data_IF_016552668907
#
_entry.id   IF_016552668907
#
_cell.length_a   1.000
_cell.length_b   1.000
_cell.length_c   1.000
_cell.angle_alpha   90.00
_cell.angle_beta   90.00
_cell.angle_gamma   90.00
#
_symmetry.space_group_name_H-M   'P 1'
#
loop_
_entity.id
_entity.type
_entity.pdbx_description
1 polymer ?
#
# COMPACT_ATOMS: atom_id res chain seq x y z
N UNK A 1 0.57 4.74 42.61
CA UNK A 1 1.49 3.94 42.57
C UNK A 1 1.44 3.58 40.71
N UNK A 2 0.92 4.00 39.91
CA UNK A 2 0.80 3.31 38.65
C UNK A 2 1.60 4.31 37.01
N UNK A 3 2.25 5.46 37.67
CA UNK A 3 2.77 6.17 36.42
C UNK A 3 4.23 6.13 36.22
N UNK A 4 4.64 5.38 37.42
CA UNK A 4 6.70 5.56 37.08
C UNK A 4 6.94 4.65 36.34
N UNK A 5 6.59 3.39 36.56
CA UNK A 5 6.69 2.12 35.96
C UNK A 5 7.37 2.21 34.07
N UNK A 6 6.56 3.18 33.79
CA UNK A 6 6.27 3.03 32.11
C UNK A 6 7.16 4.24 31.62
N UNK A 7 8.21 5.07 32.20
CA UNK A 7 9.06 5.68 32.29
C UNK A 7 10.28 5.03 32.16
N UNK A 8 10.56 3.78 33.25
CA UNK A 8 11.86 3.37 33.10
C UNK A 8 12.34 3.02 31.94
N UNK A 9 13.66 3.20 31.33
CA UNK A 9 14.31 2.39 30.27
C UNK A 9 14.18 1.46 30.08
N UNK A 10 14.51 0.42 31.11
CA UNK A 10 14.88 -1.09 31.23
C UNK A 10 13.16 -1.56 30.94
N UNK A 11 12.38 -1.63 31.04
CA UNK A 11 11.03 -1.53 30.79
C UNK A 11 10.68 -1.65 28.96
N UNK A 12 10.85 -0.44 29.16
CA UNK A 12 10.50 -0.04 27.19
C UNK A 12 11.40 -0.74 26.87
N UNK A 13 12.84 -0.94 27.10
CA UNK A 13 13.70 -1.67 26.22
C UNK A 13 13.13 -3.22 26.50
N UNK A 14 12.70 -3.89 27.14
CA UNK A 14 12.68 -5.42 27.49
C UNK A 14 10.87 -5.12 26.53
N UNK A 15 9.99 -4.08 26.88
CA UNK A 15 8.56 -4.59 26.36
C UNK A 15 9.07 -4.15 24.15
N UNK A 16 10.05 -3.59 23.70
CA UNK A 16 10.27 -3.67 22.44
C UNK A 16 10.88 -4.98 22.09
N UNK A 17 11.51 -5.43 22.80
CA UNK A 17 11.93 -6.91 22.60
C UNK A 17 10.90 -7.63 22.41
N UNK A 18 10.34 -7.80 23.87
CA UNK A 18 9.36 -8.24 23.78
C UNK A 18 8.44 -8.53 22.16
N UNK A 19 7.94 -6.75 21.98
CA UNK A 19 6.72 -7.22 20.82
C UNK A 19 7.80 -7.37 19.60
N UNK A 20 8.90 -7.31 19.42
CA UNK A 20 9.84 -8.01 18.61
C UNK A 20 9.73 -9.32 18.70
N UNK A 21 9.84 -10.09 19.66
CA UNK A 21 10.15 -11.28 19.38
C UNK A 21 8.53 -12.19 19.18
N UNK A 22 7.40 -11.26 19.47
CA UNK A 22 6.37 -12.01 19.19
C UNK A 22 5.82 -11.55 17.82
N UNK A 23 6.40 -10.15 17.30
CA UNK A 23 6.28 -10.38 15.60
C UNK A 23 6.62 -11.03 14.84
N UNK A 24 8.06 -11.60 15.40
CA UNK A 24 8.82 -12.16 14.46
C UNK A 24 8.36 -13.30 14.54
N UNK A 25 7.36 -14.51 15.63
CA UNK A 25 6.97 -15.33 15.25
C UNK A 25 5.90 -15.52 14.65
N UNK A 26 4.97 -14.48 14.80
CA UNK A 26 3.57 -14.45 14.31
C UNK A 26 3.73 -13.96 12.43
N UNK A 27 5.05 -13.42 12.02
CA UNK A 27 5.33 -13.18 11.10
C UNK A 27 5.87 -14.81 10.42
N UNK A 28 6.55 -15.51 11.31
CA UNK A 28 6.80 -16.85 10.90
C UNK A 28 6.28 -17.81 10.43
N UNK A 29 4.86 -17.48 11.01
CA UNK A 29 3.47 -18.48 11.62
C UNK A 29 2.15 -18.15 10.06
N UNK A 30 2.26 -17.03 10.27
CA UNK A 30 1.15 -16.79 9.47
C UNK A 30 1.66 -16.31 8.01
N UNK A 31 3.04 -16.30 7.92
CA UNK A 31 3.64 -15.79 6.29
C UNK A 31 3.25 -17.59 4.93
N UNK A 32 2.31 -17.02 3.96
CA UNK A 32 2.91 -17.42 2.96
C UNK A 32 3.57 -17.41 2.64
N UNK A 33 4.43 -18.60 2.11
CA UNK A 33 5.42 -18.85 1.51
C UNK A 33 6.00 -18.49 -0.23
N UNK A 34 6.25 -17.24 -0.74
CA UNK A 34 5.92 -17.07 -2.12
C UNK A 34 7.09 -17.28 -3.03
N UNK A 35 8.17 -17.51 -2.08
CA UNK A 35 9.56 -17.69 -2.77
C UNK A 35 10.03 -16.54 -3.38
N UNK A 36 9.61 -15.35 -2.95
CA UNK A 36 10.37 -14.08 -4.27
C UNK A 36 9.21 -14.27 -5.33
N UNK A 37 8.20 -14.69 -5.92
CA UNK A 37 7.80 -15.08 -7.42
C UNK A 37 7.82 -14.03 -7.85
N UNK A 38 7.22 -12.69 -7.68
CA UNK A 38 7.10 -11.36 -8.58
C UNK A 38 8.12 -11.02 -8.83
N UNK A 39 9.24 -10.63 -7.53
CA UNK A 39 10.64 -10.40 -7.59
C UNK A 39 11.75 -11.42 -8.86
N UNK A 40 11.03 -12.81 -8.87
CA UNK A 40 11.50 -13.57 -9.72
C UNK A 40 11.08 -13.11 -11.22
N UNK A 41 9.73 -12.78 -11.40
CA UNK A 41 9.17 -12.61 -12.48
C UNK A 41 10.25 -11.14 -12.99
N UNK A 42 10.11 -10.16 -12.12
CA UNK A 42 11.19 -9.02 -12.49
C UNK A 42 12.28 -8.93 -13.16
N UNK A 43 12.95 -9.74 -12.50
CA UNK A 43 14.36 -10.60 -12.70
C UNK A 43 14.58 -10.86 -14.21
N UNK A 44 13.81 -12.00 -14.24
CA UNK A 44 13.68 -13.04 -15.71
C UNK A 44 13.47 -11.73 -16.83
N UNK A 45 12.47 -10.81 -16.57
CA UNK A 45 11.79 -10.16 -17.93
C UNK A 45 12.57 -9.21 -18.00
N UNK A 46 13.76 -8.77 -17.08
CA UNK A 46 14.79 -7.47 -17.36
C UNK A 46 16.10 -8.30 -18.12
N UNK A 47 16.06 -9.63 -17.29
CA UNK A 47 17.44 -10.36 -18.35
C UNK A 47 16.99 -10.58 -19.65
N UNK A 48 15.79 -10.95 -19.81
CA UNK A 48 15.41 -11.58 -21.39
C UNK A 48 15.41 -10.08 -21.93
N UNK A 49 14.81 -9.43 -21.62
CA UNK A 49 14.75 -7.71 -22.75
C UNK A 49 16.36 -7.72 -22.57
N UNK A 50 17.49 -7.78 -21.64
CA UNK A 50 18.89 -7.81 -21.75
C UNK A 50 19.34 -8.64 -23.09
N UNK A 51 18.27 -9.86 -23.28
CA UNK A 51 18.67 -10.61 -24.46
C UNK A 51 18.43 -10.34 -25.61
N UNK A 52 17.64 -9.27 -26.13
CA UNK A 52 17.29 -8.54 -26.92
C UNK A 52 15.92 -9.08 -27.23
N UNK A 53 14.76 -9.64 -26.33
CA UNK A 53 13.50 -9.81 -26.48
C UNK A 53 12.55 -8.52 -26.34
N UNK A 54 11.35 -8.84 -26.81
CA UNK A 54 10.89 -7.90 -25.89
C UNK A 54 10.03 -7.75 -24.61
N UNK A 55 10.22 -6.73 -23.96
CA UNK A 55 10.31 -6.80 -22.38
C UNK A 55 8.44 -7.67 -22.46
N UNK A 56 7.88 -7.32 -22.96
CA UNK A 56 6.42 -7.21 -22.76
C UNK A 56 5.99 -8.71 -23.62
N UNK A 57 6.53 -9.53 -23.87
CA UNK A 57 6.38 -10.41 -24.74
C UNK A 57 6.92 -11.85 -23.55
N UNK A 58 7.76 -11.36 -22.08
CA UNK A 58 7.88 -11.74 -21.26
C UNK A 58 6.84 -12.91 -20.45
N UNK A 59 6.63 -14.20 -20.10
CA UNK A 59 5.69 -14.62 -19.08
C UNK A 59 6.19 -15.74 -18.37
N UNK A 60 5.80 -16.01 -17.46
CA UNK A 60 5.93 -16.74 -15.87
C UNK A 60 4.65 -17.30 -15.75
N UNK A 61 4.58 -18.78 -16.28
CA UNK A 61 3.74 -19.68 -15.85
C UNK A 61 2.97 -20.08 -14.38
N UNK A 62 2.14 -19.57 -14.35
CA UNK A 62 1.86 -19.52 -12.67
C UNK A 62 0.10 -20.90 -13.10
N UNK A 63 0.01 -21.90 -11.52
CA UNK A 63 -0.53 -22.52 -11.47
C UNK A 63 -2.15 -21.87 -11.42
N UNK A 64 -2.41 -20.88 -10.23
CA UNK A 64 -3.34 -20.21 -10.37
C UNK A 64 -3.99 -19.30 -11.36
N UNK A 65 -3.03 -18.24 -11.70
CA UNK A 65 -2.97 -17.31 -12.87
C UNK A 65 -3.29 -17.63 -14.38
N UNK A 66 -2.56 -18.87 -14.58
CA UNK A 66 -2.41 -19.26 -16.05
C UNK A 66 -1.08 -18.30 -16.21
N UNK A 67 -0.82 -17.32 -16.45
CA UNK A 67 0.43 -17.03 -16.79
C UNK A 67 0.82 -15.70 -16.14
N UNK A 68 1.47 -15.04 -15.41
CA UNK A 68 1.51 -13.37 -15.14
C UNK A 68 3.05 -12.88 -16.23
N UNK A 69 3.06 -11.62 -16.37
CA UNK A 69 3.81 -10.39 -17.13
C UNK A 69 4.77 -9.77 -16.22
N UNK A 70 5.73 -9.13 -16.99
CA UNK A 70 5.99 -7.70 -16.70
C UNK A 70 4.64 -6.65 -16.96
N UNK A 71 4.14 -6.13 -15.49
CA UNK A 71 3.14 -5.58 -15.60
C UNK A 71 3.63 -4.23 -15.52
N UNK A 72 4.92 -3.25 -15.11
CA UNK A 72 5.28 -2.24 -14.90
C UNK A 72 5.46 -1.38 -15.82
N UNK A 73 5.51 -0.13 -15.99
CA UNK A 73 5.96 1.02 -16.90
C UNK A 73 7.49 0.57 -17.22
N UNK A 74 7.75 1.19 -18.36
CA UNK A 74 9.09 0.81 -19.26
C UNK A 74 10.27 1.35 -17.96
N UNK A 75 10.00 2.59 -17.33
CA UNK A 75 10.75 3.04 -16.21
C UNK A 75 11.15 2.30 -15.07
N UNK A 76 10.00 1.41 -14.55
CA UNK A 76 10.24 0.66 -13.62
C UNK A 76 11.61 -0.89 -14.35
N UNK A 77 11.67 -1.09 -15.55
CA UNK A 77 12.52 -1.92 -16.10
C UNK A 77 13.67 -1.05 -16.53
N UNK A 78 14.03 0.01 -16.17
CA UNK A 78 15.18 1.01 -16.35
C UNK A 78 15.87 0.73 -14.76
N UNK A 79 14.90 0.74 -13.99
CA UNK A 79 15.41 0.60 -12.34
C UNK A 79 15.61 -0.19 -12.26
N UNK A 80 15.11 -1.10 -12.76
CA UNK A 80 15.42 -2.75 -12.23
C UNK A 80 16.10 -3.67 -12.59
N UNK A 81 16.66 -2.91 -14.08
CA UNK A 81 17.86 -3.48 -15.07
C UNK A 81 19.32 -3.97 -13.91
N UNK A 82 19.77 -3.21 -13.16
CA UNK A 82 20.74 -3.27 -13.00
C UNK A 82 20.87 -4.12 -11.78
N UNK A 83 19.62 -4.67 -11.25
CA UNK A 83 19.42 -5.95 -9.81
C UNK A 83 19.39 -6.50 -11.22
N UNK A 84 19.04 -7.38 -12.04
CA UNK A 84 19.20 -8.68 -12.80
C UNK A 84 20.40 -9.20 -12.91
N UNK A 85 21.48 -8.18 -12.83
CA UNK A 85 22.94 -8.38 -13.11
C UNK A 85 23.27 -9.18 -11.75
N UNK A 86 22.81 -8.89 -10.43
CA UNK A 86 22.86 -9.16 -9.20
C UNK A 86 22.75 -10.70 -8.95
N UNK A 87 23.61 -11.93 -8.06
CA UNK A 87 22.78 -12.88 -7.71
C UNK A 87 21.92 -12.57 -7.21
N UNK A 88 20.76 -13.35 -7.38
CA UNK A 88 19.06 -13.50 -6.77
C UNK A 88 19.36 -13.22 -5.29
N UNK A 89 19.70 -13.96 -4.47
CA UNK A 89 20.00 -13.98 -3.21
C UNK A 89 20.75 -12.48 -2.80
N UNK A 90 21.21 -12.36 -3.33
CA UNK A 90 21.63 -10.63 -2.57
C UNK A 90 20.28 -9.69 -3.16
N UNK A 91 19.84 -9.57 -4.85
CA UNK A 91 18.63 -8.31 -4.78
C UNK A 91 17.34 -9.15 -4.05
N UNK A 92 17.35 -10.19 -3.63
CA UNK A 92 16.48 -10.57 -2.22
C UNK A 92 16.49 -9.52 -0.94
N UNK A 93 17.71 -10.22 -0.89
CA UNK A 93 18.48 -9.32 0.29
C UNK A 93 18.04 -7.51 0.21
N UNK A 94 18.53 -6.93 -0.88
CA UNK A 94 18.00 -5.80 -1.34
C UNK A 94 17.08 -5.24 -1.02
N UNK A 95 15.74 -6.02 -1.42
CA UNK A 95 14.45 -5.62 -1.47
C UNK A 95 13.70 -5.94 -0.35
N UNK A 96 13.94 -6.49 0.57
CA UNK A 96 13.78 -6.97 1.92
C UNK A 96 14.43 -6.11 3.12
N UNK A 97 15.65 -6.02 3.05
CA UNK A 97 15.98 -4.62 3.99
C UNK A 97 15.77 -3.56 3.53
N UNK A 98 15.82 -2.61 2.41
CA UNK A 98 14.93 -1.59 1.53
C UNK A 98 13.25 -1.61 1.83
N UNK A 99 12.49 -2.77 1.67
CA UNK A 99 11.15 -2.61 2.57
C UNK A 99 11.44 -2.84 4.11
N UNK A 100 12.02 -3.34 4.71
CA UNK A 100 12.19 -2.94 6.41
C UNK A 100 12.51 -1.47 6.56
N UNK A 101 13.20 -1.29 5.88
CA UNK A 101 13.87 0.06 6.46
C UNK A 101 12.63 1.51 5.66
N UNK A 102 12.24 0.91 4.92
CA UNK A 102 10.71 2.11 4.54
C UNK A 102 9.67 1.39 5.63
N UNK A 103 9.63 0.58 5.84
CA UNK A 103 8.64 0.30 6.86
C UNK A 103 8.91 0.88 8.46
N UNK A 104 10.27 1.10 8.61
CA UNK A 104 10.59 1.67 9.68
C UNK A 104 10.48 3.48 9.81
N UNK A 105 11.01 3.56 8.60
CA UNK A 105 10.89 5.29 8.50
C UNK A 105 9.28 5.84 8.10
N UNK A 106 9.02 5.28 7.85
CA UNK A 106 7.08 5.44 7.41
C UNK A 106 6.14 5.14 8.75
N UNK A 107 6.47 4.63 9.66
CA UNK A 107 6.14 4.22 10.73
C UNK A 107 6.44 5.27 11.97
N UNK A 108 8.14 5.49 11.25
CA UNK A 108 8.37 6.94 12.69
C UNK A 108 8.18 8.17 11.83
N UNK A 109 7.43 8.14 10.32
CA UNK A 109 6.24 9.36 10.43
C UNK A 109 5.28 9.76 10.62
N UNK A 110 4.54 8.44 10.83
CA UNK A 110 3.31 8.47 11.64
C UNK A 110 2.81 8.34 13.15
N UNK A 111 3.77 7.52 13.80
CA UNK A 111 4.31 7.42 15.30
C UNK A 111 4.77 8.68 16.28
N UNK A 112 5.78 8.82 15.55
CA UNK A 112 6.66 9.75 16.22
C UNK A 112 5.98 11.07 16.52
N UNK A 113 5.09 11.65 16.03
CA UNK A 113 4.34 12.97 16.38
C UNK A 113 3.50 12.51 17.41
N UNK A 114 2.78 11.43 17.42
CA UNK A 114 2.13 11.09 18.33
C UNK A 114 2.75 10.68 19.86
N UNK A 115 4.02 9.91 19.86
CA UNK A 115 4.99 9.51 20.81
C UNK A 115 5.71 11.11 21.59
N UNK A 116 5.89 11.88 21.05
CA UNK A 116 5.93 13.39 21.70
C UNK A 116 5.18 13.69 22.64
N UNK A 117 3.91 13.27 22.06
CA UNK A 117 2.81 13.89 23.03
C UNK A 117 2.43 13.43 24.52
N UNK A 118 2.40 12.42 23.97
CA UNK A 118 3.03 10.97 25.38
C UNK A 118 3.81 11.28 26.44
N UNK A 119 5.35 11.89 25.59
CA UNK A 119 6.36 12.10 26.56
C UNK A 119 7.32 10.65 26.35
N UNK A 120 7.05 9.88 25.09
CA UNK A 120 7.65 8.73 25.02
C UNK A 120 9.03 9.33 23.62
N UNK A 121 10.06 8.41 23.74
CA UNK A 121 10.80 8.52 23.16
C UNK A 121 10.62 7.89 21.45
N UNK A 122 11.11 8.66 20.85
CA UNK A 122 10.53 8.25 19.18
C UNK A 122 11.20 6.77 18.93
N UNK A 123 12.46 6.09 19.58
CA UNK A 123 12.93 4.98 19.34
C UNK A 123 11.97 3.94 20.00
N UNK A 124 11.47 4.11 21.10
CA UNK A 124 9.93 2.87 21.38
C UNK A 124 8.90 2.94 20.59
N UNK A 125 8.60 4.29 20.34
CA UNK A 125 6.93 3.77 19.68
C UNK A 125 7.48 3.56 17.98
N UNK A 126 8.75 3.76 17.76
CA UNK A 126 8.96 2.80 16.64
C UNK A 126 8.92 1.88 16.55
N UNK A 127 9.89 0.68 17.55
CA UNK A 127 10.22 -0.29 18.32
C UNK A 127 8.91 -0.75 18.57
N UNK A 128 8.13 -0.31 19.09
CA UNK A 128 6.38 -1.13 18.53
C UNK A 128 5.98 -1.39 17.99
N UNK A 129 5.82 0.16 16.81
CA UNK A 129 5.37 -0.03 15.59
C UNK A 129 5.62 -0.73 14.50
N UNK A 130 6.51 -0.44 14.43
CA UNK A 130 7.29 -1.10 13.22
C UNK A 130 6.89 -2.52 13.33
N UNK A 131 7.67 -3.53 14.07
CA UNK A 131 7.41 -4.92 14.32
C UNK A 131 5.70 -5.32 13.97
N UNK A 132 4.97 -4.36 14.37
CA UNK A 132 3.95 -4.58 14.65
C UNK A 132 3.23 -4.56 12.96
N UNK A 133 3.27 -3.40 12.34
CA UNK A 133 3.07 -2.67 10.49
C UNK A 133 4.09 -4.15 9.86
N UNK A 134 5.17 -4.80 10.16
CA UNK A 134 5.99 -6.32 9.55
C UNK A 134 4.79 -7.02 9.42
N UNK A 135 3.83 -7.06 10.49
CA UNK A 135 2.95 -8.59 10.49
C UNK A 135 1.87 -8.82 10.01
N UNK A 136 1.25 -7.57 9.74
CA UNK A 136 -0.09 -7.67 8.84
C UNK A 136 -0.04 -8.18 7.27
N UNK A 137 -0.67 -8.77 6.69
CA UNK A 137 -0.78 -9.48 5.77
C UNK A 137 -0.26 -8.22 4.50
N UNK A 138 -0.51 -7.57 4.45
CA UNK A 138 0.10 -6.91 2.74
C UNK A 138 1.61 -6.28 3.11
N UNK A 139 2.16 -6.54 4.28
CA UNK A 139 3.64 -6.50 4.59
C UNK A 139 4.59 -7.79 4.52
N UNK A 140 3.79 -8.59 4.94
CA UNK A 140 4.18 -10.01 4.81
C UNK A 140 3.99 -10.29 2.84
N UNK A 141 2.99 -10.05 2.30
CA UNK A 141 3.30 -10.84 1.21
C UNK A 141 3.96 -9.56 0.14
N UNK A 142 4.23 -7.77 0.77
CA UNK A 142 5.48 -7.35 0.13
C UNK A 142 6.22 -8.12 0.30
N UNK A 143 7.03 -8.52 1.33
CA UNK A 143 8.05 -9.18 1.40
C UNK A 143 8.87 -10.40 0.79
N UNK A 144 7.42 -11.59 1.03
CA UNK A 144 7.22 -12.37 0.65
C UNK A 144 7.32 -13.07 -1.38
N UNK A 145 6.78 -11.72 -1.44
CA UNK A 145 6.77 -11.68 -3.11
C UNK A 145 7.92 -10.82 -3.89
N UNK A 146 8.50 -10.21 -2.87
CA UNK A 146 9.46 -9.84 -3.07
C UNK A 146 9.21 -7.92 -4.36
N UNK A 147 7.91 -7.17 -3.41
CA UNK A 147 7.21 -6.18 -3.99
C UNK A 147 8.34 -5.06 -3.82
N UNK A 148 7.94 -3.87 -4.96
CA UNK A 148 8.52 -2.66 -4.51
C UNK A 148 7.78 -1.74 -3.88
N UNK A 149 6.52 -2.42 -3.59
CA UNK A 149 5.15 -0.98 -3.08
C UNK A 149 5.90 -0.16 -1.92
N UNK A 150 6.54 -1.16 -1.11
CA UNK A 150 6.97 0.14 -0.01
C UNK A 150 7.89 1.46 -0.29
N UNK A 151 8.49 1.25 -1.87
CA UNK A 151 9.51 2.16 -2.32
C UNK A 151 8.25 3.38 -2.48
N UNK A 152 7.22 2.98 -3.51
CA UNK A 152 6.41 3.87 -3.74
C UNK A 152 5.43 5.08 -2.92
N UNK A 153 5.19 3.45 -1.14
CA UNK A 153 4.88 4.56 -0.12
C UNK A 153 5.49 5.60 0.37
N UNK A 154 7.10 5.16 0.70
CA UNK A 154 7.93 6.04 0.99
C UNK A 154 7.96 7.59 0.40
N UNK A 155 7.79 7.06 -1.00
CA UNK A 155 7.78 8.40 -1.65
C UNK A 155 7.01 9.46 -1.69
N UNK A 156 5.68 8.77 -1.57
CA UNK A 156 4.25 9.31 -1.53
C UNK A 156 4.01 10.07 -0.04
N UNK A 157 4.70 8.92 0.92
CA UNK A 157 4.40 10.07 2.20
C UNK A 157 5.79 11.11 2.49
N UNK A 158 7.02 11.00 1.59
CA UNK A 158 7.98 11.89 2.02
C UNK A 158 7.04 13.03 1.50
N UNK A 159 6.31 13.07 0.11
CA UNK A 159 5.60 14.39 -0.28
C UNK A 159 4.97 15.09 0.60
N UNK A 160 4.01 14.26 0.91
CA UNK A 160 2.61 14.34 2.13
C UNK A 160 2.99 14.89 3.76
N UNK A 161 4.04 14.02 3.96
CA UNK A 161 4.27 14.14 5.58
C UNK A 161 5.28 14.58 5.83
N UNK A 162 6.21 15.36 4.75
CA UNK A 162 7.92 15.95 5.26
C UNK A 162 7.84 16.77 4.52
N UNK A 163 7.55 17.09 2.82
CA UNK A 163 8.37 17.92 2.07
C UNK A 163 7.27 18.76 1.84
N UNK A 164 5.60 18.42 1.74
CA UNK A 164 5.02 19.21 2.04
C UNK A 164 4.42 20.25 3.00
N UNK A 165 4.38 20.03 4.30
CA UNK A 165 4.45 20.67 5.40
C UNK A 165 5.03 21.37 5.86
N UNK A 166 6.31 21.39 5.29
CA UNK A 166 8.21 22.09 5.46
C UNK A 166 7.86 23.14 4.13
N UNK A 167 7.14 23.52 3.28
CA UNK A 167 6.73 24.05 2.13
C UNK A 167 7.57 24.39 0.71
N UNK A 168 8.46 22.77 0.75
CA UNK A 168 9.54 22.72 -0.30
C UNK A 168 8.64 22.69 -1.55
N UNK A 169 9.33 23.35 -2.49
CA UNK A 169 9.25 23.30 -3.62
C UNK A 169 9.33 22.05 -4.19
N UNK A 170 10.13 21.10 -3.62
CA UNK A 170 10.42 19.21 -4.37
C UNK A 170 9.03 18.51 -3.89
N UNK A 171 8.23 19.01 -3.14
CA UNK A 171 6.68 18.35 -2.95
C UNK A 171 5.98 17.87 -4.41
N UNK A 172 6.09 16.96 -4.56
CA UNK A 172 5.19 16.18 -5.69
C UNK A 172 6.10 15.16 -6.73
N UNK A 173 7.71 15.48 -6.16
CA UNK A 173 8.50 14.41 -6.86
C UNK A 173 8.30 13.29 -6.46
N UNK A 174 8.14 12.81 -5.64
CA UNK A 174 7.98 11.65 -5.67
C UNK A 174 6.81 10.71 -5.50
N UNK A 175 5.59 11.70 -5.39
CA UNK A 175 4.31 11.35 -5.81
C UNK A 175 4.29 11.05 -7.28
N UNK A 176 5.03 11.71 -8.15
CA UNK A 176 5.09 12.00 -9.83
C UNK A 176 6.31 10.40 -10.27
N UNK A 177 7.19 10.20 -9.50
CA UNK A 177 8.14 9.14 -9.71
C UNK A 177 7.40 8.04 -9.13
N UNK A 178 6.31 7.36 -7.96
CA UNK A 178 5.94 6.99 -7.99
C UNK A 178 4.79 6.55 -9.05
N UNK A 179 3.99 7.38 -9.62
CA UNK A 179 3.01 7.36 -10.77
C UNK A 179 4.16 6.60 -11.69
N UNK A 180 5.38 7.17 -12.00
CA UNK A 180 6.00 6.24 -13.16
C UNK A 180 6.41 5.29 -13.20
N UNK A 181 6.41 4.87 -11.69
CA UNK A 181 7.10 3.33 -11.70
C UNK A 181 5.83 2.25 -11.19
N UNK A 182 4.48 3.08 -10.92
CA UNK A 182 3.55 2.25 -11.05
C UNK A 182 2.35 3.09 -11.29
N UNK A 183 1.28 2.91 -11.97
CA UNK A 183 -0.03 3.98 -12.67
C UNK A 183 -0.60 4.43 -11.51
N UNK A 184 -1.12 3.89 -10.35
CA UNK A 184 -2.06 3.49 -9.16
C UNK A 184 -1.87 5.19 -8.48
N UNK A 185 -0.38 4.86 -7.71
CA UNK A 185 -0.04 6.40 -7.35
C UNK A 185 -0.37 7.64 -7.81
N UNK A 186 -0.93 7.77 -9.24
CA UNK A 186 -1.52 8.62 -9.87
C UNK A 186 -2.78 9.23 -9.34
N UNK A 187 -3.65 8.73 -8.29
CA UNK A 187 -4.47 9.48 -7.76
C UNK A 187 -4.05 9.99 -6.45
N UNK A 188 -3.27 9.94 -6.28
CA UNK A 188 -2.27 10.92 -5.30
C UNK A 188 -2.04 12.21 -5.91
N UNK A 189 -1.77 12.51 -7.15
CA UNK A 189 -2.10 13.84 -8.21
C UNK A 189 -3.48 14.47 -8.06
N UNK A 190 -4.34 13.95 -8.43
CA UNK A 190 -5.94 13.81 -8.10
C UNK A 190 -6.07 14.51 -7.04
N UNK A 191 -5.95 13.87 -5.42
CA UNK A 191 -5.81 14.47 -4.04
C UNK A 191 -4.94 15.78 -4.11
N UNK A 192 -4.16 16.24 -4.82
CA UNK A 192 -3.26 17.14 -4.35
C UNK A 192 -3.88 18.28 -4.53
N UNK A 193 -4.45 17.76 -6.58
CA UNK A 193 -5.34 18.83 -7.23
C UNK A 193 -6.76 19.13 -6.44
N UNK A 194 -7.22 18.43 -5.61
CA UNK A 194 -8.89 18.55 -5.13
C UNK A 194 -8.71 19.38 -3.36
N UNK A 195 -6.99 19.15 -2.89
CA UNK A 195 -6.88 19.66 -1.84
C UNK A 195 -6.04 21.19 -2.01
N UNK A 196 -6.67 21.92 -3.28
CA UNK A 196 -5.83 22.54 -3.81
C UNK A 196 -4.42 23.02 -3.88
N UNK A 197 -3.24 21.95 -3.78
CA UNK A 197 -2.02 21.99 -3.81
C UNK A 197 -1.43 22.10 -5.26
N UNK A 198 -1.56 23.15 -5.75
CA UNK A 198 -2.04 22.85 -7.37
C UNK A 198 0.06 22.92 -7.74
N UNK A 199 0.70 23.68 -7.40
CA UNK A 199 1.87 23.68 -7.14
C UNK A 199 2.76 22.35 -6.95
N UNK A 200 2.54 21.36 -5.86
CA UNK A 200 3.05 20.14 -5.96
C UNK A 200 2.37 19.09 -7.10
N UNK A 201 0.71 19.40 -7.57
CA UNK A 201 0.87 18.97 -8.58
C UNK A 201 1.14 19.09 -10.07
N UNK A 202 1.36 19.88 -10.35
CA UNK A 202 2.02 20.38 -11.50
C UNK A 202 3.86 19.81 -11.40
N UNK A 203 4.32 20.00 -10.07
CA UNK A 203 5.64 19.04 -9.65
C UNK A 203 5.27 17.72 -9.79
N UNK A 204 4.19 17.17 -9.28
CA UNK A 204 4.18 15.72 -9.60
C UNK A 204 4.02 15.05 -11.39
N UNK A 205 2.82 16.24 -11.59
CA UNK A 205 3.30 15.48 -13.35
C UNK A 205 4.09 15.92 -14.15
N UNK A 206 4.85 17.35 -14.01
CA UNK A 206 5.93 17.34 -14.62
C UNK A 206 7.32 16.06 -14.42
N UNK A 207 7.29 15.59 -12.71
CA UNK A 207 8.13 14.50 -12.48
C UNK A 207 7.64 13.08 -13.19
N UNK A 208 6.47 12.75 -13.07
CA UNK A 208 6.05 11.67 -13.94
C UNK A 208 6.22 11.75 -15.21
N UNK A 209 5.63 12.99 -16.42
CA UNK A 209 6.24 13.10 -17.36
C UNK A 209 7.98 12.55 -17.68
N UNK A 210 8.67 13.52 -17.09
CA UNK A 210 10.20 13.54 -17.46
C UNK A 210 10.72 12.14 -16.88
N UNK A 211 10.30 11.70 -15.91
CA UNK A 211 10.52 9.92 -15.83
C UNK A 211 10.07 9.39 -16.96
N UNK A 212 9.00 9.40 -16.67
CA UNK A 212 7.89 8.62 -18.14
C UNK A 212 8.75 8.76 -19.59
N UNK A 213 9.15 9.57 -19.86
CA UNK A 213 9.73 9.94 -21.36
C UNK A 213 11.57 9.40 -21.41
N UNK A 214 11.84 9.45 -20.42
CA UNK A 214 13.79 8.66 -20.20
C UNK A 214 13.47 7.17 -20.77
N UNK A 215 12.92 6.55 -20.23
CA UNK A 215 12.57 4.65 -21.33
C UNK A 215 11.88 5.37 -22.65
N UNK A 216 10.95 6.09 -22.88
CA UNK A 216 10.40 6.56 -24.50
C UNK A 216 12.15 6.64 -25.28
N UNK A 217 13.19 7.49 -24.78
CA UNK A 217 14.18 7.91 -25.07
C UNK A 217 15.05 6.38 -25.68
N UNK A 218 15.27 5.84 -24.25
CA UNK A 218 15.98 4.79 -24.21
C UNK A 218 15.40 3.54 -25.06
N UNK A 219 14.14 3.20 -24.66
CA UNK A 219 13.92 1.87 -25.08
C UNK A 219 12.30 2.16 -25.74
N UNK A 220 12.68 2.47 -26.92
CA UNK A 220 11.08 3.30 -27.27
C UNK A 220 9.94 1.89 -27.96
N UNK A 221 10.57 1.07 -28.71
CA UNK A 221 9.83 0.21 -28.68
C UNK A 221 8.56 -0.52 -27.46
N UNK A 222 9.35 -0.64 -26.44
CA UNK A 222 9.13 -1.39 -24.97
C UNK A 222 8.09 -0.17 -24.32
N UNK A 223 8.52 1.27 -24.45
CA UNK A 223 7.22 2.24 -24.13
C UNK A 223 5.73 2.13 -25.14
N UNK A 224 6.23 2.28 -27.01
CA UNK A 224 4.99 1.91 -27.58
C UNK A 224 4.46 0.87 -27.07
N UNK A 225 4.88 -0.24 -26.85
CA UNK A 225 3.83 -2.17 -26.56
C UNK A 225 3.38 -1.54 -25.25
N UNK A 226 4.21 -1.20 -24.08
CA UNK A 226 3.42 -0.45 -22.98
C UNK A 226 2.08 0.21 -22.84
N UNK A 227 2.19 1.46 -23.74
CA UNK A 227 1.04 2.41 -23.57
C UNK A 227 -0.32 1.87 -24.61
N UNK A 228 0.38 1.03 -25.87
CA UNK A 228 -1.03 0.85 -27.03
C UNK A 228 -1.08 -0.31 -26.67
N UNK A 229 -1.01 -1.59 -25.97
CA UNK A 229 -1.46 -2.85 -25.77
C UNK A 229 -1.03 -3.28 -24.18
N UNK A 230 -0.05 -3.52 -23.94
CA UNK A 230 0.41 -4.18 -22.36
C UNK A 230 -0.53 -3.10 -21.32
N UNK A 231 -0.53 -2.66 -21.37
CA UNK A 231 -1.81 -1.42 -20.17
C UNK A 231 -3.04 -2.07 -20.46
N UNK A 232 -3.61 -2.15 -20.97
CA UNK A 232 -5.01 -2.38 -21.52
C UNK A 232 -5.58 -3.85 -21.29
N UNK A 233 -3.97 -5.17 -21.45
CA UNK A 233 -4.98 -6.53 -21.55
C UNK A 233 -4.69 -6.33 -20.17
N UNK A 234 -5.71 -6.13 -19.15
CA UNK A 234 -5.78 -6.60 -17.73
C UNK A 234 -5.23 -7.77 -17.48
N UNK A 235 -5.10 -9.28 -18.44
CA UNK A 235 -5.43 -10.81 -18.19
C UNK A 235 -4.10 -10.74 -17.51
N UNK A 236 -3.22 -9.66 -18.24
CA UNK A 236 -1.51 -10.13 -18.12
C UNK A 236 -1.44 -9.84 -16.47
N UNK A 237 -2.23 -9.39 -15.57
CA UNK A 237 -2.08 -8.89 -14.25
C UNK A 237 -2.02 -9.90 -13.61
N UNK A 238 -3.34 -10.83 -13.78
CA UNK A 238 -3.92 -11.77 -13.06
C UNK A 238 -5.64 -11.96 -13.49
N UNK A 239 -5.86 -13.31 -12.49
CA UNK A 239 -7.78 -13.43 -12.57
C UNK A 239 -8.08 -12.43 -11.93
N UNK A 240 -9.32 -11.94 -12.19
CA UNK A 240 -10.20 -11.02 -11.56
C UNK A 240 -10.92 -11.81 -10.24
N UNK A 241 -11.37 -12.77 -10.62
CA UNK A 241 -12.13 -13.66 -9.30
C UNK A 241 -10.95 -13.88 -8.74
N UNK A 242 -9.80 -14.34 -8.41
CA UNK A 242 -9.05 -14.47 -7.73
C UNK A 242 -9.36 -14.19 -5.82
N UNK A 243 -9.36 -14.71 -4.59
CA UNK A 243 -9.73 -13.91 -3.35
C UNK A 243 -8.20 -13.33 -2.88
N UNK A 244 -7.33 -13.29 -3.97
CA UNK A 244 -6.29 -12.07 -3.62
C UNK A 244 -6.48 -10.84 -4.13
N UNK A 245 -7.35 -11.09 -5.27
CA UNK A 245 -7.56 -9.93 -5.47
C UNK A 245 -9.37 -8.80 -4.52
N UNK A 246 -8.77 -7.80 -3.98
CA UNK A 246 -9.27 -6.98 -2.85
C UNK A 246 -9.63 -5.72 -3.78
N UNK A 247 -10.30 -5.78 -4.95
CA UNK A 247 -10.96 -4.83 -5.58
C UNK A 247 -12.38 -4.54 -5.87
N UNK A 248 -13.03 -3.37 -5.93
CA UNK A 248 -14.76 -3.79 -6.15
C UNK A 248 -14.88 -4.62 -7.58
N UNK A 249 -13.91 -4.70 -8.49
CA UNK A 249 -14.09 -5.76 -9.81
C UNK A 249 -14.05 -7.20 -9.70
N UNK A 250 -12.82 -7.72 -8.68
CA UNK A 250 -12.74 -8.70 -7.88
C UNK A 250 -13.74 -8.84 -6.73
N UNK A 251 -14.44 -8.32 -6.36
CA UNK A 251 -15.34 -8.75 -5.32
C UNK A 251 -16.93 -9.14 -6.41
N UNK A 252 -16.96 -8.30 -7.53
CA UNK A 252 -18.01 -8.91 -8.66
C UNK A 252 -17.45 -10.05 -9.28
N UNK A 253 -16.43 -9.95 -9.67
CA UNK A 253 -15.72 -11.20 -10.49
C UNK A 253 -16.16 -12.20 -9.80
N UNK A 254 -15.75 -12.27 -8.65
CA UNK A 254 -16.24 -13.80 -7.35
C UNK A 254 -17.80 -14.22 -7.33
N UNK A 255 -18.66 -13.47 -7.44
CA UNK A 255 -20.37 -13.67 -7.90
C UNK A 255 -20.81 -14.46 -8.93
N UNK A 256 -19.69 -14.20 -10.11
CA UNK A 256 -20.26 -14.64 -11.40
C UNK A 256 -19.36 -15.21 -12.26
N UNK A 257 -18.16 -15.72 -10.75
CA UNK A 257 -16.66 -16.71 -11.79
C UNK A 257 -17.64 -17.99 -11.91
N UNK A 258 -17.16 -18.76 -13.12
CA UNK A 258 -16.29 -18.16 -13.85
C UNK A 258 -16.27 -17.28 -15.21
N UNK A 259 -17.93 -16.61 -15.06
CA UNK A 259 -18.09 -16.02 -15.75
C UNK A 259 -16.87 -14.01 -15.72
N UNK A 260 -17.43 -13.04 -16.54
CA UNK A 260 -17.10 -11.60 -16.44
C UNK A 260 -18.04 -11.09 -15.55
N UNK A 261 -17.48 -10.21 -14.46
CA UNK A 261 -18.72 -9.06 -14.05
C UNK A 261 -19.17 -8.22 -15.27
N UNK A 262 -20.00 -7.87 -15.44
CA UNK A 262 -20.49 -6.05 -15.95
C UNK A 262 -19.74 -5.31 -15.92
N UNK A 263 -18.91 -4.94 -16.65
CA UNK A 263 -18.01 -3.73 -16.76
C UNK A 263 -18.58 -2.30 -16.28
N UNK A 264 -19.61 -2.16 -16.73
CA UNK A 264 -20.76 -1.06 -16.56
C UNK A 264 -20.93 -0.85 -14.95
N UNK A 265 -21.19 -1.88 -13.90
CA UNK A 265 -21.59 -2.13 -13.07
C UNK A 265 -20.33 -1.71 -12.12
N UNK A 266 -18.92 -2.34 -12.60
CA UNK A 266 -17.92 -2.03 -11.74
C UNK A 266 -17.50 -0.59 -12.10
N UNK A 267 -17.53 -0.14 -13.13
CA UNK A 267 -17.52 1.60 -13.39
C UNK A 267 -18.61 2.43 -12.30
N UNK A 268 -19.71 2.15 -12.32
CA UNK A 268 -20.75 2.88 -11.71
C UNK A 268 -20.53 2.82 -10.04
N UNK A 269 -19.44 1.68 -9.60
CA UNK A 269 -19.56 1.60 -8.53
C UNK A 269 -18.05 2.17 -7.31
N UNK A 270 -16.77 1.90 -9.30
CA UNK A 270 -16.26 2.64 -8.77
C UNK A 270 -15.88 4.84 -8.92
N UNK A 271 -16.90 4.81 -9.95
CA UNK A 271 -17.16 6.35 -9.97
C UNK A 271 -17.96 6.93 -8.34
N UNK A 272 -18.62 6.19 -7.78
CA UNK A 272 -19.19 5.98 -6.85
C UNK A 272 -18.27 6.61 -5.54
N UNK A 273 -16.94 5.38 -5.66
CA UNK A 273 -16.11 5.15 -4.30
C UNK A 273 -14.83 6.43 -4.25
N UNK A 274 -14.79 6.60 -6.12
CA UNK A 274 -13.83 7.73 -6.14
C UNK A 274 -14.58 9.08 -6.09
N UNK A 275 -15.81 9.46 -6.27
CA UNK A 275 -16.30 10.57 -5.68
C UNK A 275 -16.48 11.37 -4.35
N UNK A 276 -17.12 9.94 -3.45
CA UNK A 276 -17.21 10.05 -2.11
C UNK A 276 -15.94 9.87 -1.53
N UNK A 277 -15.23 8.58 -1.72
CA UNK A 277 -13.81 8.82 -1.07
C UNK A 277 -12.88 9.79 -1.21
N UNK A 278 -12.71 10.62 -2.52
CA UNK A 278 -11.60 11.64 -2.87
C UNK A 278 -12.60 13.08 -2.19
N UNK A 279 -14.09 13.29 -2.15
CA UNK A 279 -14.68 14.44 -1.30
C UNK A 279 -13.95 13.96 0.26
N UNK A 280 -13.89 12.61 1.00
CA UNK A 280 -13.42 12.61 2.02
C UNK A 280 -12.58 12.93 2.23
N UNK A 281 -11.16 12.36 1.36
CA UNK A 281 -9.95 13.08 1.37
C UNK A 281 -9.90 14.21 1.02
N UNK A 282 -10.38 14.94 0.27
CA UNK A 282 -10.09 16.60 0.05
C UNK A 282 -10.62 17.50 1.83
N UNK A 283 -11.69 16.64 2.02
CA UNK A 283 -12.26 17.38 3.29
C UNK A 283 -10.85 17.25 4.15
N UNK A 284 -10.45 15.92 4.81
CA UNK A 284 -9.47 15.60 4.96
C UNK A 284 -7.96 16.56 5.27
N UNK A 285 -7.40 16.67 3.90
CA UNK A 285 -6.56 17.39 3.75
C UNK A 285 -6.78 19.10 3.90
N UNK A 286 -7.83 19.60 3.42
CA UNK A 286 -8.09 20.67 3.39
C UNK A 286 -8.22 21.37 5.03
N UNK A 287 -8.78 20.40 5.83
CA UNK A 287 -8.50 20.51 7.37
C UNK A 287 -7.01 19.91 8.09
N UNK A 288 -6.24 19.98 6.87
CA UNK A 288 -4.88 20.06 7.41
C UNK A 288 -4.51 18.47 8.55
N UNK A 289 -5.22 17.27 7.72
CA UNK A 289 -5.19 16.27 8.23
C UNK A 289 -5.23 15.12 7.10
N UNK A 290 -3.42 15.87 6.99
CA UNK A 290 -2.67 14.68 5.76
C UNK A 290 -2.84 12.98 5.86
N UNK A 291 -2.96 12.65 7.31
CA UNK A 291 -2.55 10.99 7.45
C UNK A 291 -3.54 10.34 7.03
N UNK A 292 -5.51 11.03 7.19
CA UNK A 292 -6.50 10.49 6.84
C UNK A 292 -6.77 10.91 5.59
N UNK A 293 -5.69 12.05 5.11
CA UNK A 293 -5.89 11.87 3.62
C UNK A 293 -5.36 11.23 2.58
N UNK A 294 -4.15 10.97 2.79
CA UNK A 294 -3.27 9.97 2.69
C UNK A 294 -4.04 8.09 2.80
N UNK A 295 -4.49 8.35 3.73
CA UNK A 295 -5.25 6.65 4.10
C UNK A 295 -6.40 6.73 2.86
N UNK A 296 -7.28 7.89 3.20
CA UNK A 296 -8.60 7.32 1.98
C UNK A 296 -8.40 7.50 0.85
N UNK A 297 -6.86 8.47 0.71
CA UNK A 297 -6.40 8.18 -1.23
C UNK A 297 -6.14 6.96 -1.31
N UNK A 298 -5.27 6.12 -0.15
CA UNK A 298 -5.13 4.67 -0.88
C UNK A 298 -5.83 3.70 -0.78
N UNK A 299 -6.68 3.89 0.03
CA UNK A 299 -8.31 2.93 0.46
C UNK A 299 -8.40 3.15 -1.47
N UNK A 300 -9.26 4.59 -1.71
CA UNK A 300 -9.65 4.55 -3.15
C UNK A 300 -8.88 3.73 -4.03
N UNK A 301 -8.10 3.96 -4.31
CA UNK A 301 -6.99 3.57 -5.05
C UNK A 301 -6.96 2.00 -5.30
N UNK A 302 -6.99 1.43 -4.13
CA UNK A 302 -7.47 -0.13 -4.31
C UNK A 302 -8.70 -0.29 -4.73
N UNK A 303 -9.78 0.32 -3.96
CA UNK A 303 -10.86 -0.27 -4.26
C UNK A 303 -11.25 -0.17 -6.35
N UNK A 304 -10.66 1.31 -6.88
CA UNK A 304 -11.17 1.25 -7.63
C UNK A 304 -10.51 0.68 -9.04
N UNK A 305 -9.37 0.29 -8.60
CA UNK A 305 -7.94 -0.69 -9.48
C UNK A 305 -9.06 -1.68 -10.21
N UNK A 306 -8.79 -1.88 -11.58
CA UNK A 306 -9.18 -3.66 -11.82
C UNK A 306 -8.67 -4.58 -11.05
N UNK A 307 -7.34 -4.53 -10.56
CA UNK A 307 -6.74 -5.63 -9.50
C UNK A 307 -5.86 -5.01 -8.42
N UNK A 308 -6.56 -5.70 -7.39
CA UNK A 308 -5.93 -4.96 -6.08
C UNK A 308 -5.45 -6.38 -5.51
N UNK A 309 -4.25 -6.67 -4.97
CA UNK A 309 -3.46 -7.40 -4.30
C UNK A 309 -3.43 -7.33 -2.98
N UNK A 310 -3.23 -7.88 -1.83
CA UNK A 310 -2.98 -7.38 -0.38
C UNK A 310 -1.95 -6.76 -0.57
N UNK A 311 -0.84 -7.08 -1.18
CA UNK A 311 0.75 -6.00 -0.71
C UNK A 311 0.55 -4.56 -1.24
N UNK A 312 -0.60 -4.57 -1.90
CA UNK A 312 -0.95 -2.73 -2.15
C UNK A 312 -1.52 -2.03 -1.27
N UNK A 313 -2.14 -2.81 0.10
CA UNK A 313 -2.75 -2.75 1.24
C UNK A 313 -2.34 -1.98 2.60
N UNK A 314 -0.93 -1.22 1.85
CA UNK A 314 -0.22 -0.77 2.89
C UNK A 314 -0.90 0.50 3.92
N UNK A 315 -2.23 1.45 3.10
CA UNK A 315 -3.15 2.28 3.48
C UNK A 315 -3.77 1.75 4.87
N UNK A 316 -4.10 0.78 5.44
CA UNK A 316 -4.65 0.49 6.71
C UNK A 316 -3.70 0.89 7.71
N UNK A 317 -2.60 1.27 7.46
CA UNK A 317 -1.78 1.38 8.52
C UNK A 317 -1.44 2.69 8.73
N UNK A 318 -1.64 4.18 8.02
CA UNK A 318 -2.15 5.31 8.66
C UNK A 318 -3.76 5.12 8.68
N UNK A 319 -4.73 4.41 8.29
CA UNK A 319 -6.29 4.90 8.81
C UNK A 319 -5.79 4.62 10.44
N UNK A 320 -5.19 3.14 10.89
CA UNK A 320 -5.31 2.66 11.81
C UNK A 320 -4.53 3.79 12.84
N UNK A 321 -3.60 4.39 12.45
CA UNK A 321 -3.07 5.76 13.14
C UNK A 321 -3.87 6.67 13.32
N UNK A 322 -4.97 6.87 12.41
CA UNK A 322 -5.94 7.85 12.35
C UNK A 322 -7.24 7.31 13.79
N UNK A 323 -7.19 6.32 13.60
CA UNK A 323 -8.35 6.19 14.73
C UNK A 323 -7.69 5.83 16.12
N UNK A 324 -6.37 5.75 16.13
CA UNK A 324 -5.85 5.69 17.26
C UNK A 324 -5.82 7.48 18.03
N UNK A 325 -5.39 8.26 16.97
CA UNK A 325 -5.52 9.62 17.21
C UNK A 325 -6.34 9.96 18.02
N UNK A 326 -7.59 9.44 17.38
CA UNK A 326 -8.96 9.99 17.54
C UNK A 326 -9.55 9.06 18.67
N UNK A 327 -8.94 8.40 18.96
CA UNK A 327 -9.16 8.00 20.87
C UNK A 327 -8.52 8.07 21.60
N UNK A 328 -7.09 8.82 21.43
CA UNK A 328 -6.50 9.66 22.67
C UNK A 328 -7.25 11.19 22.32
N UNK A 329 -8.15 11.70 21.40
CA UNK A 329 -8.95 12.83 22.03
C UNK A 329 -10.39 12.64 22.31
N UNK A 330 -11.06 11.15 21.83
CA UNK A 330 -12.30 11.15 22.58
C UNK A 330 -12.19 11.02 23.83
N UNK A 331 -13.35 11.56 24.91
CA UNK A 331 -13.80 10.88 26.12
C UNK A 331 -14.16 9.61 26.35
N UNK A 332 -14.17 8.81 27.39
CA UNK A 332 -14.26 7.79 27.79
C UNK A 332 -14.78 6.88 26.96
N UNK A 333 -15.62 7.11 27.01
CA UNK A 333 -17.08 6.12 26.59
C UNK A 333 -16.70 6.10 24.54
N UNK A 334 -16.22 7.27 24.25
CA UNK A 334 -15.89 7.19 22.14
C UNK A 334 -14.43 6.76 22.18
N UNK A 335 -13.58 6.94 23.70
CA UNK A 335 -12.34 6.20 23.31
C UNK A 335 -11.95 4.64 23.10
N UNK A 336 -12.90 3.79 24.15
CA UNK A 336 -12.73 2.27 23.73
C UNK A 336 -13.55 2.02 22.12
N UNK A 337 -14.42 2.65 21.60
CA UNK A 337 -15.16 2.15 20.25
C UNK A 337 -14.08 3.01 19.48
N UNK A 338 -13.27 3.55 19.60
CA UNK A 338 -12.33 4.01 18.50
C UNK A 338 -11.08 3.13 18.61
N UNK A 339 -10.56 2.62 19.83
CA UNK A 339 -9.43 1.46 19.88
C UNK A 339 -10.04 0.46 19.37
N UNK A 340 -11.14 -0.56 19.82
CA UNK A 340 -11.70 -1.54 19.12
C UNK A 340 -11.63 -1.25 17.60
N UNK A 341 -12.04 -0.59 17.15
CA UNK A 341 -12.22 -0.22 15.74
C UNK A 341 -10.62 -0.26 15.10
N UNK A 342 -9.68 0.55 16.14
CA UNK A 342 -8.26 0.30 15.03
C UNK A 342 -8.00 -0.92 15.57
N UNK A 343 -8.31 -2.08 16.85
CA UNK A 343 -7.59 -3.41 16.73
C UNK A 343 -8.63 -4.00 16.47
N UNK A 344 -9.13 -3.81 15.77
CA UNK A 344 -10.52 -4.66 14.96
C UNK A 344 -9.83 -5.05 13.26
N UNK A 345 -9.18 -3.82 12.54
CA UNK A 345 -9.01 -3.47 11.49
C UNK A 345 -7.40 -4.09 11.36
N UNK A 346 -6.86 -3.94 12.22
CA UNK A 346 -5.40 -4.27 12.59
C UNK A 346 -5.63 -6.03 13.04
N UNK A 347 -6.85 -6.34 13.58
CA UNK A 347 -6.92 -7.62 13.42
C UNK A 347 -6.97 -8.61 12.77
N UNK A 348 -8.06 -8.18 11.88
CA UNK A 348 -8.45 -8.26 10.14
C UNK A 348 -7.12 -7.90 9.05
N UNK A 349 -6.30 -7.40 9.57
CA UNK A 349 -5.01 -6.91 8.73
C UNK A 349 -4.37 -7.99 8.91
N UNK A 350 -3.64 -8.39 10.25
CA UNK A 350 -3.15 -9.50 10.93
C UNK A 350 -3.33 -11.10 10.23
N UNK A 351 -5.18 -10.96 10.45
CA UNK A 351 -5.75 -12.67 10.16
C UNK A 351 -4.97 -13.21 8.61
N UNK A 352 -5.19 -11.57 7.52
CA UNK A 352 -5.24 -11.73 6.11
C UNK A 352 -6.37 -12.32 5.46
N UNK A 353 -6.61 -12.26 4.36
CA UNK A 353 -7.80 -12.50 2.89
C UNK A 353 -7.14 -14.30 2.70
N UNK A 354 -5.68 -14.01 2.35
CA UNK A 354 -4.83 -15.11 1.89
C UNK A 354 -4.49 -15.79 2.76
N UNK A 355 -3.61 -15.59 3.85
CA UNK A 355 -2.32 -16.04 4.96
C UNK A 355 -3.22 -17.13 5.45
N UNK A 356 -4.30 -17.10 5.81
CA UNK A 356 -4.61 -18.56 6.81
C UNK A 356 -5.54 -19.23 6.48
N UNK A 357 -5.85 -18.80 5.21
CA UNK A 357 -7.57 -19.63 4.24
C UNK A 357 -6.76 -20.35 3.27
N UNK A 358 -6.37 -21.03 2.79
CA UNK A 358 -6.05 -21.95 1.29
C UNK A 358 -7.46 -21.74 0.35
N UNK A 359 -7.31 -20.89 -0.50
CA UNK A 359 -8.95 -21.09 -1.54
C UNK A 359 -8.82 -21.62 -2.18
N UNK A 360 -7.81 -22.64 -2.81
CA UNK A 360 -7.71 -23.10 -3.86
C UNK A 360 -7.29 -22.53 -5.06
N UNK A 361 -7.62 -23.12 -6.14
CA UNK A 361 -7.16 -22.47 -7.93
C UNK A 361 -8.35 -22.53 -8.74
N UNK A 362 -9.68 -22.92 -8.11
CA UNK A 362 -10.33 -23.34 -9.31
C UNK A 362 -11.50 -21.59 -8.93
N UNK A 363 -11.73 -21.33 -10.08
CA UNK A 363 -12.85 -19.72 -10.31
C UNK A 363 -14.34 -20.55 -9.43
N UNK A 364 -14.63 -20.71 -8.47
CA UNK A 364 -15.27 -21.04 -7.65
C UNK A 364 -16.43 -19.64 -7.76
N UNK A 365 -17.85 -19.92 -7.51
CA UNK A 365 -18.57 -17.87 -7.13
C UNK A 365 -18.70 -18.33 -6.03
N UNK A 366 -18.99 -17.21 -5.18
CA UNK A 366 -18.91 -16.76 -3.95
C UNK A 366 -20.50 -16.84 -3.51
N UNK A 367 -21.56 -18.26 -3.12
CA UNK A 367 -22.38 -18.24 -3.03
C UNK A 367 -23.37 -18.55 -1.56
N UNK A 368 -22.23 -18.26 -0.34
CA UNK A 368 -22.70 -18.32 1.19
C UNK A 368 -22.26 -16.08 1.79
N UNK A 369 -22.96 -16.03 2.48
CA UNK A 369 -22.86 -14.77 3.07
C UNK A 369 -21.53 -15.06 3.96
N UNK A 370 -21.24 -16.31 4.50
CA UNK A 370 -19.51 -16.74 5.05
C UNK A 370 -18.68 -16.43 3.83
N UNK A 371 -18.82 -16.90 3.37
CA UNK A 371 -17.65 -16.66 2.16
C UNK A 371 -17.43 -15.63 1.19
N UNK A 372 -19.01 -14.59 1.25
CA UNK A 372 -18.49 -13.36 0.90
C UNK A 372 -18.08 -12.63 2.08
N UNK A 373 -18.39 -12.58 3.28
CA UNK A 373 -17.56 -11.98 4.30
C UNK A 373 -16.17 -12.02 4.32
N UNK A 374 -15.51 -13.32 4.23
CA UNK A 374 -14.51 -13.65 4.15
C UNK A 374 -13.40 -13.49 2.90
N UNK A 375 -13.83 -13.90 1.39
CA UNK A 375 -13.64 -13.44 0.47
C UNK A 375 -13.16 -12.04 0.06
N UNK A 376 -14.02 -11.44 0.80
CA UNK A 376 -13.88 -9.87 0.46
C UNK A 376 -13.90 -8.72 1.98
N UNK A 377 -13.16 -9.60 2.97
CA UNK A 377 -12.62 -8.74 4.40
C UNK A 377 -11.65 -7.51 4.10
N UNK A 378 -11.51 -7.10 3.24
CA UNK A 378 -10.44 -5.73 2.82
C UNK A 378 -11.01 -4.99 1.67
N UNK A 379 -12.17 -5.49 0.95
CA UNK A 379 -12.97 -4.89 0.19
C UNK A 379 -13.65 -3.83 1.05
N UNK A 380 -14.37 -4.80 2.04
CA UNK A 380 -15.52 -4.30 2.86
C UNK A 380 -14.76 -3.37 3.91
N UNK A 381 -13.70 -4.15 4.39
CA UNK A 381 -12.87 -3.17 5.76
C UNK A 381 -12.74 -1.53 5.17
N UNK A 382 -12.33 -1.72 3.74
CA UNK A 382 -12.01 -0.74 3.29
C UNK A 382 -13.01 0.52 3.21
N UNK A 383 -14.27 -0.09 2.37
CA UNK A 383 -15.90 0.44 2.46
C UNK A 383 -15.88 1.16 3.50
N UNK A 384 -15.99 0.24 5.07
CA UNK A 384 -16.32 0.95 6.60
C UNK A 384 -15.42 1.91 6.73
N UNK A 385 -14.12 1.71 6.56
CA UNK A 385 -13.27 2.96 6.88
C UNK A 385 -13.53 4.21 6.02
N UNK A 386 -13.17 4.30 4.83
CA UNK A 386 -13.82 4.89 3.81
C UNK A 386 -14.97 5.60 4.65
N UNK A 387 -16.13 5.22 4.67
CA UNK A 387 -17.55 6.07 5.60
C UNK A 387 -17.14 6.44 7.41
N UNK A 388 -15.72 5.49 7.76
CA UNK A 388 -16.27 5.54 9.37
C UNK A 388 -14.87 6.65 10.00
N UNK A 389 -13.88 6.17 8.93
CA UNK A 389 -12.51 7.00 9.56
C UNK A 389 -12.66 8.95 9.76
N UNK A 390 -12.47 8.96 11.21
CA UNK A 390 -12.54 10.31 11.50
C UNK A 390 -11.68 11.29 10.57
N UNK A 391 -11.93 12.56 10.56
CA UNK A 391 -11.18 13.87 10.34
C UNK A 391 -10.56 14.44 11.73
N UNK A 392 -9.50 14.17 12.11
CA UNK A 392 -9.10 15.12 12.83
C UNK A 392 -8.35 16.48 12.24
N UNK A 393 -8.20 16.82 13.60
CA UNK A 393 -7.69 18.19 13.46
C UNK A 393 -5.83 18.48 13.16
N UNK A 394 -5.78 19.58 12.45
CA UNK A 394 -4.15 20.07 12.23
C UNK A 394 -3.28 19.51 13.71
N UNK A 395 -3.72 20.09 14.45
CA UNK A 395 -3.55 20.60 16.13
C UNK A 395 -3.51 19.23 16.98
N UNK A 396 -3.68 18.06 16.08
CA UNK A 396 -4.16 16.41 16.52
C UNK A 396 -2.95 16.22 16.19
N UNK A 397 -2.06 16.36 15.19
CA UNK A 397 -0.41 15.58 15.05
C UNK A 397 0.30 17.10 14.87
N UNK A 398 1.50 16.73 16.29
CA UNK A 398 2.18 18.00 16.63
C UNK A 398 2.85 18.21 15.13
N UNK A 399 3.20 19.81 15.05
CA UNK A 399 3.35 20.39 14.12
C UNK A 399 4.97 19.80 13.70
N UNK A 400 5.21 19.29 12.06
CA UNK A 400 6.14 19.34 11.49
C UNK A 400 7.71 19.90 11.55
N UNK A 401 7.57 21.13 12.55
CA UNK A 401 9.10 22.20 12.88
C UNK A 401 10.27 21.11 13.05
N UNK A 402 9.91 19.52 13.97
CA UNK A 402 10.85 19.13 14.26
C UNK A 402 11.27 17.85 14.07
N UNK A 403 11.08 17.48 12.79
CA UNK A 403 11.04 16.17 12.15
C UNK A 403 12.70 16.22 11.46
#
# INVERSE_FOLDING_TARGET
MSQVRTRDPLVRVLTVIAVLVLAAVAFWRLRVEHDFFDLKIYMSAVNWWGDGHDLYDYAQPDRVQGALYFTYPPFAALLLFPFGLLPLGVTQALFTLGTVAAVVVTTYWLVAPLARRQGWPAWYAVGIGAPLVLVIEPLRETITFGQINMLLILLIMMDLLVLGPRGSKWTGVGIGVATALKLIPGLFIVYLLVTRQWRAAVTAMGAAAGVTLLPAAIAPRASWDFWTSALWDTARVGRLDYTGNQSLQGMLARFVAPEQPAKWLWLLLALAVLGFGMWRAARAGLAGDAVTGLALTGLVSGLISPITWPHHLYWFVPAIVTLLVAAQRAGDGRRWGWLAFAAGTYAVCVIGVVSVVDWGVAAVPTDTVGLFLARNAYVLLSLVLLVFLPINRPGDYPTSRAI
#
